data_IF_061393185996
#
_entry.id   IF_061393185996
#
_cell.length_a   1.000
_cell.length_b   1.000
_cell.length_c   1.000
_cell.angle_alpha   90.00
_cell.angle_beta   90.00
_cell.angle_gamma   90.00
#
_symmetry.space_group_name_H-M   'P 1'
#
loop_
_entity.id
_entity.type
_entity.pdbx_description
1 polymer ?
#
# COMPACT_ATOMS: atom_id res chain seq x y z
N UNK A 1 -6.89 -6.90 14.69
CA UNK A 1 -6.22 -6.42 13.05
C UNK A 1 -6.56 -4.95 12.83
N UNK A 2 -6.02 -4.14 13.36
CA UNK A 2 -5.72 -2.55 12.44
C UNK A 2 -6.35 -2.06 11.00
N UNK A 3 -7.12 -1.46 11.12
CA UNK A 3 -8.06 -0.48 9.37
C UNK A 3 -7.07 0.63 9.61
N UNK A 4 -5.75 0.48 9.27
CA UNK A 4 -4.95 2.10 9.02
C UNK A 4 -5.35 2.54 7.82
N UNK A 5 -6.11 3.90 8.22
CA UNK A 5 -6.02 5.14 7.50
C UNK A 5 -8.09 5.50 7.61
N UNK A 6 -8.58 4.18 8.56
CA UNK A 6 -10.01 4.33 8.31
C UNK A 6 -10.85 5.40 9.14
N UNK A 7 -11.63 6.05 9.07
CA UNK A 7 -12.21 6.43 9.91
C UNK A 7 -13.26 5.66 10.68
N UNK A 8 -13.54 4.81 11.18
CA UNK A 8 -14.21 4.00 12.48
C UNK A 8 -14.71 4.48 13.78
N UNK A 9 -15.25 3.89 14.33
CA UNK A 9 -15.36 3.80 16.03
C UNK A 9 -14.44 2.96 16.28
N UNK A 10 -14.23 3.75 17.49
CA UNK A 10 -12.46 3.35 18.65
C UNK A 10 -12.93 1.98 19.09
N UNK A 11 -14.03 1.24 18.99
CA UNK A 11 -14.07 -0.04 19.57
C UNK A 11 -14.04 -0.75 18.23
N UNK A 12 -13.69 -0.70 17.41
CA UNK A 12 -13.33 -1.22 16.49
C UNK A 12 -12.00 -1.16 15.13
N UNK A 13 -11.27 -0.25 16.12
CA UNK A 13 -9.74 0.54 15.39
C UNK A 13 -8.69 -0.72 15.77
N UNK A 14 -8.74 -2.01 16.32
CA UNK A 14 -7.92 -3.41 15.99
C UNK A 14 -6.93 -3.31 17.20
N UNK A 15 -6.61 -2.43 18.13
CA UNK A 15 -5.61 -2.75 19.01
C UNK A 15 -6.05 -3.01 20.17
N UNK A 16 -5.56 -4.29 20.36
CA UNK A 16 -5.57 -5.28 21.36
C UNK A 16 -4.66 -4.95 22.53
N UNK A 17 -5.80 -5.07 23.53
CA UNK A 17 -5.34 -4.47 25.06
C UNK A 17 -5.98 -3.17 25.03
N UNK A 18 -6.50 -1.97 23.97
CA UNK A 18 -6.83 -0.79 24.25
C UNK A 18 -8.33 -1.00 24.26
N UNK A 19 -8.85 -1.14 22.85
CA UNK A 19 -10.10 -0.70 22.02
C UNK A 19 -10.72 -1.94 22.01
N UNK A 20 -9.88 -3.21 22.19
CA UNK A 20 -10.96 -4.90 21.89
C UNK A 20 -9.76 -5.50 22.24
N UNK A 21 -10.52 -6.56 22.81
CA UNK A 21 -9.55 -7.38 23.41
C UNK A 21 -8.58 -8.04 22.37
N UNK A 22 -7.35 -9.19 23.09
CA UNK A 22 -6.73 -9.83 21.59
C UNK A 22 -7.34 -11.22 21.50
N UNK A 23 -6.91 -11.47 20.49
CA UNK A 23 -7.95 -11.96 19.54
C UNK A 23 -7.33 -13.19 19.74
N UNK A 24 -7.47 -14.43 21.04
CA UNK A 24 -6.50 -15.72 21.21
C UNK A 24 -6.95 -16.74 20.00
N UNK A 25 -5.61 -17.88 19.67
CA UNK A 25 -5.99 -18.77 18.55
C UNK A 25 -7.38 -19.54 18.72
N UNK A 26 -7.29 -19.16 17.57
CA UNK A 26 -8.89 -20.35 17.35
C UNK A 26 -10.44 -19.90 17.90
N UNK A 27 -10.00 -18.08 18.49
CA UNK A 27 -11.46 -17.46 18.46
C UNK A 27 -11.56 -16.72 17.26
N UNK A 28 -12.43 -15.96 17.10
CA UNK A 28 -13.23 -14.52 16.42
C UNK A 28 -13.63 -13.43 17.10
N UNK A 29 -13.13 -12.19 16.59
CA UNK A 29 -13.59 -11.26 16.49
C UNK A 29 -14.55 -10.18 15.64
N UNK A 30 -15.84 -9.83 15.48
CA UNK A 30 -16.67 -9.56 14.04
C UNK A 30 -16.09 -7.58 14.41
N UNK A 31 -15.32 -7.27 12.92
CA UNK A 31 -15.43 -5.96 12.98
C UNK A 31 -16.67 -5.49 12.19
N UNK A 32 -17.32 -4.58 12.26
CA UNK A 32 -18.84 -3.96 11.70
C UNK A 32 -18.65 -2.16 11.81
N UNK A 33 -18.32 -1.58 10.62
CA UNK A 33 -18.41 -0.19 10.59
C UNK A 33 -18.53 0.35 9.43
N UNK A 34 -19.22 1.36 9.17
CA UNK A 34 -19.52 2.34 7.39
C UNK A 34 -17.87 2.45 7.13
N UNK A 35 -17.88 2.35 5.77
CA UNK A 35 -17.09 2.79 4.90
C UNK A 35 -17.40 4.77 4.85
N UNK A 36 -16.73 5.35 5.69
CA UNK A 36 -17.42 7.10 5.65
C UNK A 36 -16.96 7.53 4.23
N UNK A 37 -15.76 7.48 3.83
CA UNK A 37 -14.79 8.09 2.75
C UNK A 37 -14.41 7.21 1.41
N UNK A 38 -14.24 7.53 0.34
CA UNK A 38 -13.52 6.62 -0.47
C UNK A 38 -11.77 7.01 -0.52
N UNK A 39 -11.20 5.80 -0.84
CA UNK A 39 -9.87 6.21 -0.88
C UNK A 39 -8.82 4.59 -0.77
N UNK A 40 -8.01 4.73 -0.47
CA UNK A 40 -6.80 3.91 -0.10
C UNK A 40 -6.22 3.57 0.76
N UNK A 41 -6.42 2.46 1.63
CA UNK A 41 -5.79 1.90 2.98
C UNK A 41 -5.53 0.83 3.54
N UNK A 42 -4.64 0.32 4.21
CA UNK A 42 -3.83 -0.83 4.59
C UNK A 42 -4.60 -1.20 5.60
N UNK A 43 -4.45 -2.22 5.93
CA UNK A 43 -4.79 -3.50 7.18
C UNK A 43 -3.13 -4.14 7.59
N UNK A 44 -3.13 -3.89 9.00
CA UNK A 44 -2.40 -4.77 9.62
C UNK A 44 -2.49 -5.57 11.03
N UNK A 45 -2.13 -6.33 11.51
CA UNK A 45 -1.98 -6.88 13.11
C UNK A 45 -1.64 -5.56 14.26
N UNK A 46 -2.03 -5.35 15.18
CA UNK A 46 -1.47 -4.78 16.47
C UNK A 46 -1.98 -5.06 17.65
N UNK A 47 -1.35 -6.25 17.22
CA UNK A 47 -0.97 -7.45 18.56
C UNK A 47 0.02 -8.42 17.85
N UNK A 48 1.41 -8.69 18.62
CA UNK A 48 2.09 -9.43 18.09
C UNK A 48 2.70 -8.96 17.17
N UNK A 49 2.97 -7.54 16.49
CA UNK A 49 3.18 -6.69 14.91
C UNK A 49 4.15 -7.72 14.35
N UNK A 50 5.19 -7.50 15.10
CA UNK A 50 6.71 -7.93 14.51
C UNK A 50 6.28 -9.80 13.95
N UNK A 51 5.74 -10.43 13.93
CA UNK A 51 5.65 -12.04 14.26
C UNK A 51 4.68 -11.84 13.26
N UNK A 52 3.37 -11.50 13.55
CA UNK A 52 2.46 -11.54 12.07
C UNK A 52 2.66 -11.06 11.04
N UNK A 53 3.53 -9.50 11.13
CA UNK A 53 3.60 -8.56 9.74
C UNK A 53 5.11 -9.83 8.93
N UNK A 54 5.85 -10.08 9.26
CA UNK A 54 6.89 -10.95 9.20
C UNK A 54 5.69 -12.54 8.62
N UNK A 55 5.33 -12.92 8.74
CA UNK A 55 4.17 -13.97 7.96
C UNK A 55 3.23 -13.33 7.48
N UNK A 56 2.99 -12.54 6.62
CA UNK A 56 2.59 -11.81 5.80
C UNK A 56 0.91 -11.30 5.60
N UNK A 57 0.80 -11.10 7.07
CA UNK A 57 -0.85 -10.85 7.75
C UNK A 57 -1.06 -9.10 7.35
N UNK A 58 -1.41 -8.76 6.04
CA UNK A 58 -1.05 -7.89 5.53
C UNK A 58 -1.58 -7.55 4.33
N UNK A 59 -2.36 -6.51 4.39
CA UNK A 59 -2.97 -6.14 2.97
C UNK A 59 -3.38 -4.82 2.33
N UNK A 60 -3.75 -4.16 1.59
CA UNK A 60 -4.21 -2.74 0.79
C UNK A 60 -5.91 -3.15 0.97
N UNK A 61 -6.51 -1.80 1.20
CA UNK A 61 -8.06 -1.83 1.01
C UNK A 61 -8.47 -0.87 0.16
N UNK A 62 -9.08 -0.97 -1.07
CA UNK A 62 -9.48 0.12 -1.86
C UNK A 62 -10.85 0.32 -1.87
N UNK A 63 -11.23 1.74 -1.03
CA UNK A 63 -12.66 1.91 -1.33
C UNK A 63 -13.37 2.92 -2.16
N UNK A 64 -14.02 2.06 -2.99
CA UNK A 64 -14.53 3.30 -4.21
C UNK A 64 -15.15 4.13 -3.78
N UNK A 65 -15.01 5.08 -4.85
CA UNK A 65 -16.45 6.46 -4.94
C UNK A 65 -17.44 5.60 -5.18
N UNK A 66 -18.84 6.16 -4.21
CA UNK A 66 -19.77 5.81 -4.77
C UNK A 66 -20.57 6.59 -6.03
N UNK A 67 -19.76 7.97 -6.44
CA UNK A 67 -20.16 7.91 -7.92
C UNK A 67 -18.88 7.55 -8.72
N UNK A 68 -19.68 6.78 -9.49
CA UNK A 68 -18.45 5.83 -10.60
C UNK A 68 -17.93 6.63 -11.86
N UNK A 69 -18.38 8.08 -11.73
CA UNK A 69 -18.02 9.28 -12.36
C UNK A 69 -16.71 10.06 -11.83
N UNK A 70 -16.80 9.95 -10.60
CA UNK A 70 -15.70 10.37 -9.38
C UNK A 70 -13.84 9.86 -9.82
N UNK A 71 -13.46 10.84 -10.78
CA UNK A 71 -11.92 10.55 -10.90
C UNK A 71 -11.57 9.35 -11.81
N UNK A 72 -12.72 8.47 -12.86
CA UNK A 72 -12.21 7.14 -13.59
C UNK A 72 -10.81 7.40 -14.05
N UNK A 73 -10.37 5.83 -14.11
CA UNK A 73 -9.25 5.81 -14.96
C UNK A 73 -9.41 4.21 -15.51
N UNK A 74 -8.92 4.28 -16.16
CA UNK A 74 -8.41 3.12 -17.14
C UNK A 74 -7.63 1.96 -16.36
N UNK A 75 -6.77 2.42 -16.20
CA UNK A 75 -5.84 1.05 -15.02
C UNK A 75 -5.90 1.45 -14.07
N UNK A 76 -6.08 0.78 -12.56
CA UNK A 76 -5.77 0.54 -10.94
C UNK A 76 -4.74 -0.03 -11.20
N UNK A 77 -3.92 0.41 -10.32
CA UNK A 77 -2.44 -1.00 -9.69
C UNK A 77 -2.04 -0.57 -8.21
N UNK A 78 -2.47 -1.59 -7.64
CA UNK A 78 -1.63 -1.65 -6.14
C UNK A 78 -1.00 -2.02 -5.66
N UNK A 79 0.41 -1.13 -5.23
CA UNK A 79 1.33 -1.90 -4.52
C UNK A 79 1.36 -1.89 -3.19
N UNK A 80 1.88 -3.48 -2.24
CA UNK A 80 1.78 -2.94 -1.11
C UNK A 80 3.48 -3.49 -0.97
N UNK A 81 4.15 -2.37 -0.05
CA UNK A 81 5.59 -2.95 0.20
C UNK A 81 5.76 -3.82 1.41
N UNK A 82 6.45 -4.49 1.47
CA UNK A 82 7.11 -5.09 2.58
C UNK A 82 8.30 -5.51 3.04
N UNK A 83 9.06 -5.61 3.95
CA UNK A 83 10.30 -6.69 3.87
C UNK A 83 10.61 -7.90 4.77
N UNK A 84 11.94 -8.75 4.30
CA UNK A 84 12.06 -9.51 5.08
C UNK A 84 13.32 -9.69 5.31
N UNK A 85 13.56 -10.39 6.44
CA UNK A 85 14.83 -11.16 6.75
C UNK A 85 14.78 -12.80 6.63
N UNK A 86 15.04 -13.33 5.29
CA UNK A 86 15.18 -14.40 5.06
C UNK A 86 16.66 -15.16 4.73
N UNK A 87 17.04 -16.12 5.79
CA UNK A 87 18.67 -17.01 5.25
C UNK A 87 18.43 -17.51 4.57
N UNK A 88 19.39 -17.40 3.03
CA UNK A 88 20.07 -18.18 1.84
C UNK A 88 19.92 -19.56 2.02
N UNK A 89 18.38 -19.70 1.14
CA UNK A 89 18.26 -21.29 0.86
C UNK A 89 17.11 -21.38 1.55
N UNK A 90 16.55 -20.86 2.74
CA UNK A 90 15.21 -20.98 3.45
C UNK A 90 14.15 -20.03 2.32
N UNK A 91 13.28 -20.78 3.43
CA UNK A 91 11.87 -20.08 2.66
C UNK A 91 10.88 -19.31 4.45
N UNK A 92 11.40 -19.74 5.37
CA UNK A 92 10.87 -18.56 6.46
C UNK A 92 11.57 -17.23 6.91
N UNK A 93 10.53 -16.59 6.87
CA UNK A 93 11.21 -15.20 7.29
C UNK A 93 11.85 -15.12 9.04
N UNK A 94 12.80 -14.46 9.50
CA UNK A 94 13.25 -14.52 10.83
C UNK A 94 11.82 -12.91 11.36
N UNK A 95 11.08 -13.57 12.16
CA UNK A 95 10.05 -12.88 13.06
C UNK A 95 10.44 -12.05 13.99
N UNK A 96 11.67 -12.32 14.38
CA UNK A 96 12.26 -11.18 14.95
C UNK A 96 13.03 -10.16 14.70
N UNK A 97 12.99 -9.88 13.34
CA UNK A 97 14.40 -8.87 13.24
C UNK A 97 13.53 -7.88 12.27
N UNK A 98 13.82 -6.38 12.36
CA UNK A 98 13.29 -5.25 12.68
C UNK A 98 14.36 -4.33 11.56
N UNK A 99 15.58 -4.53 11.47
CA UNK A 99 16.30 -3.59 11.03
C UNK A 99 17.07 -4.49 9.92
N UNK A 100 17.13 -5.55 9.79
CA UNK A 100 18.75 -5.80 8.80
C UNK A 100 17.80 -6.87 7.97
N UNK A 101 17.00 -6.45 6.95
CA UNK A 101 16.44 -7.12 6.00
C UNK A 101 17.53 -7.12 4.71
N UNK A 102 17.09 -8.32 3.93
CA UNK A 102 17.58 -8.71 2.76
C UNK A 102 16.83 -8.85 1.74
N UNK A 103 15.49 -8.94 1.49
CA UNK A 103 14.60 -8.62 0.88
C UNK A 103 13.66 -7.41 1.07
N UNK A 104 14.00 -6.85 -0.12
CA UNK A 104 12.25 -6.08 -0.61
C UNK A 104 11.32 -6.49 -1.11
N UNK A 105 10.11 -5.92 -1.00
CA UNK A 105 9.08 -7.01 -2.17
C UNK A 105 8.13 -5.88 -2.60
N UNK A 106 7.30 -6.11 -3.59
CA UNK A 106 5.79 -5.66 -4.15
C UNK A 106 4.79 -6.59 -3.99
N UNK A 107 3.85 -6.34 -3.39
CA UNK A 107 2.96 -7.63 -3.56
C UNK A 107 3.72 -8.90 -3.16
N UNK A 108 4.50 -9.06 -1.99
CA UNK A 108 5.24 -10.28 -1.86
C UNK A 108 6.50 -11.17 -2.95
N UNK A 109 6.68 -9.72 -3.80
CA UNK A 109 7.21 -10.66 -4.96
C UNK A 109 9.05 -9.82 -5.03
N UNK A 110 9.51 -9.68 -5.66
CA UNK A 110 10.85 -9.18 -6.36
C UNK A 110 11.57 -9.08 -7.75
N UNK A 111 11.84 -8.39 -8.30
CA UNK A 111 12.32 -8.52 -9.85
C UNK A 111 13.09 -9.74 -10.10
N UNK A 112 13.21 -10.34 -11.18
CA UNK A 112 11.60 -10.09 -12.28
C UNK A 112 10.71 -10.85 -12.00
N UNK A 113 10.45 -11.79 -10.57
CA UNK A 113 8.83 -12.23 -10.41
C UNK A 113 7.80 -11.16 -10.16
N UNK A 114 8.47 -9.45 -10.45
CA UNK A 114 6.76 -8.74 -10.16
C UNK A 114 6.26 -8.49 -11.87
N UNK A 115 5.09 -8.54 -11.81
CA UNK A 115 4.43 -8.68 -13.07
C UNK A 115 4.35 -6.93 -13.86
N UNK A 116 4.63 -6.90 -14.86
CA UNK A 116 4.38 -5.69 -15.71
C UNK A 116 3.17 -5.12 -15.93
N UNK A 117 3.67 -3.71 -15.99
CA UNK A 117 2.04 -2.95 -15.59
C UNK A 117 1.64 -2.58 -17.61
N UNK A 118 1.09 -3.54 -18.40
CA UNK A 118 0.90 -3.29 -19.47
C UNK A 118 -0.33 -2.32 -19.39
N UNK A 119 -0.16 -1.12 -20.47
CA UNK A 119 -1.22 0.10 -20.51
C UNK A 119 -1.21 0.38 -22.02
N UNK A 120 -2.51 1.08 -21.98
CA UNK A 120 -2.81 1.45 -23.66
C UNK A 120 -2.18 2.70 -23.87
N UNK A 121 -1.56 3.53 -25.07
CA UNK A 121 -1.45 4.80 -25.40
C UNK A 121 -2.82 5.69 -25.23
N UNK A 122 -2.77 6.54 -24.32
CA UNK A 122 -3.71 7.23 -23.89
C UNK A 122 -4.52 6.96 -22.36
N UNK A 123 -4.60 5.82 -22.07
CA UNK A 123 -4.91 5.50 -20.95
C UNK A 123 -4.19 6.30 -19.70
N UNK A 124 -5.66 6.65 -19.04
CA UNK A 124 -5.40 7.08 -17.64
C UNK A 124 -5.00 6.18 -16.71
N UNK A 125 -3.86 6.04 -16.21
CA UNK A 125 -3.43 5.25 -15.13
C UNK A 125 -3.01 5.60 -13.42
N UNK A 126 -3.93 4.52 -12.56
CA UNK A 126 -3.65 4.99 -11.09
C UNK A 126 -2.79 3.93 -10.53
N UNK A 127 -1.49 4.22 -10.14
CA UNK A 127 -0.79 3.67 -8.78
C UNK A 127 -0.98 3.88 -7.58
N UNK A 128 -1.35 3.00 -6.67
CA UNK A 128 -1.48 2.96 -4.99
C UNK A 128 -0.68 2.49 -4.49
N UNK A 129 0.04 2.75 -3.81
CA UNK A 129 1.01 1.68 -2.89
C UNK A 129 1.43 2.69 -1.27
N UNK A 130 1.30 1.19 -0.80
CA UNK A 130 1.25 1.22 0.79
C UNK A 130 2.70 0.72 1.46
N UNK A 131 3.11 1.12 2.10
CA UNK A 131 4.82 1.45 2.88
C UNK A 131 4.31 0.23 4.24
N UNK A 132 4.36 -0.90 4.29
CA UNK A 132 4.80 -1.67 5.59
C UNK A 132 6.27 -2.02 5.62
N UNK A 133 7.11 -1.07 5.34
CA UNK A 133 8.38 -1.25 6.06
C UNK A 133 8.86 -0.62 6.85
N UNK A 134 9.86 -0.66 7.38
CA UNK A 134 10.63 0.16 8.13
C UNK A 134 11.21 1.44 7.79
N UNK A 135 11.86 1.36 6.23
CA UNK A 135 12.11 2.77 5.75
C UNK A 135 11.18 3.15 4.86
N UNK A 136 11.39 4.74 4.48
CA UNK A 136 10.87 5.09 3.30
C UNK A 136 11.40 4.82 1.98
N UNK A 137 10.64 4.90 0.78
CA UNK A 137 10.93 4.58 -0.52
C UNK A 137 10.15 5.40 -1.20
N UNK A 138 11.31 6.14 -2.25
CA UNK A 138 11.33 6.81 -3.39
C UNK A 138 10.57 6.21 -4.41
N UNK A 139 9.41 5.98 -4.98
CA UNK A 139 9.03 5.43 -5.97
C UNK A 139 9.06 6.33 -7.10
N UNK A 140 9.90 6.08 -8.39
CA UNK A 140 10.45 6.41 -9.62
C UNK A 140 9.60 6.14 -10.82
N UNK A 141 8.88 6.75 -11.89
CA UNK A 141 8.79 6.33 -13.18
C UNK A 141 9.04 6.82 -13.88
N UNK A 142 10.09 6.34 -15.12
CA UNK A 142 10.55 6.85 -16.51
C UNK A 142 9.72 7.08 -17.47
N UNK A 143 9.62 8.36 -17.95
CA UNK A 143 9.28 8.68 -18.91
C UNK A 143 7.87 9.49 -19.21
N UNK A 144 7.71 9.70 -17.84
CA UNK A 144 6.47 10.76 -17.69
C UNK A 144 6.31 11.05 -16.54
N UNK A 145 5.79 11.96 -16.38
CA UNK A 145 5.32 12.96 -14.98
C UNK A 145 3.94 12.41 -14.82
N UNK A 146 3.60 12.18 -13.33
CA UNK A 146 2.31 11.97 -12.60
C UNK A 146 1.97 13.36 -11.31
N UNK A 147 0.55 13.14 -11.51
CA UNK A 147 -0.15 14.00 -10.39
C UNK A 147 -0.37 13.26 -8.93
N UNK A 148 0.24 13.64 -7.86
CA UNK A 148 -0.11 13.03 -6.64
C UNK A 148 -1.80 13.14 -6.43
N UNK A 149 -2.16 12.09 -6.21
CA UNK A 149 -4.09 12.22 -6.30
C UNK A 149 -4.51 11.77 -5.10
N UNK A 150 -4.19 10.89 -4.35
CA UNK A 150 -4.48 10.07 -2.97
C UNK A 150 -3.18 10.51 -2.18
N UNK A 151 -3.61 10.18 -0.58
CA UNK A 151 -2.74 10.54 0.60
C UNK A 151 -3.23 9.12 1.51
N UNK A 152 -2.65 9.02 2.44
CA UNK A 152 -3.24 8.16 3.47
C UNK A 152 -4.12 8.91 4.09
N UNK A 153 -4.64 10.34 3.73
CA UNK A 153 -5.48 11.23 4.55
C UNK A 153 -6.92 10.85 3.56
N UNK A 154 -6.38 10.21 2.13
CA UNK A 154 -7.37 10.58 0.99
C UNK A 154 -7.26 11.17 0.07
N UNK A 155 -8.40 11.58 -0.59
CA UNK A 155 -8.16 12.43 -2.17
C UNK A 155 -7.71 13.93 -1.89
N UNK A 156 -6.70 14.37 -2.61
CA UNK A 156 -5.83 15.27 -2.93
C UNK A 156 -7.14 16.28 -4.26
N UNK A 157 -6.97 17.39 -3.24
CA UNK A 157 -8.21 18.08 -3.99
C UNK A 157 -7.61 18.45 -5.90
N UNK A 158 -8.04 18.60 -6.55
CA UNK A 158 -7.47 18.68 -8.02
C UNK A 158 -6.64 19.73 -8.45
N UNK A 159 -7.06 20.93 -7.98
CA UNK A 159 -6.59 22.19 -7.06
C UNK A 159 -5.28 22.49 -6.19
N UNK A 160 -5.13 21.39 -5.52
CA UNK A 160 -3.60 20.88 -4.80
C UNK A 160 -3.34 19.87 -5.25
N UNK A 161 -3.47 18.72 -6.46
CA UNK A 161 -2.68 18.53 -6.58
C UNK A 161 -1.19 19.09 -7.36
N UNK A 162 -0.10 17.93 -6.99
CA UNK A 162 1.20 18.72 -7.24
C UNK A 162 2.17 16.94 -8.53
N UNK A 163 2.60 17.87 -9.45
CA UNK A 163 3.10 16.74 -10.21
C UNK A 163 5.04 16.51 -9.58
N UNK A 164 5.25 15.21 -9.88
CA UNK A 164 6.19 14.32 -9.36
C UNK A 164 6.37 13.40 -10.43
N UNK A 165 7.64 13.47 -10.48
CA UNK A 165 8.13 12.03 -10.98
C UNK A 165 9.01 11.00 -10.38
N UNK A 166 9.14 11.22 -9.05
CA UNK A 166 9.62 10.41 -8.10
C UNK A 166 9.12 10.68 -7.14
N UNK A 167 8.00 9.77 -6.10
CA UNK A 167 7.21 10.26 -5.16
C UNK A 167 7.60 9.85 -3.83
N UNK A 168 7.83 10.13 -3.39
CA UNK A 168 8.25 9.25 -1.26
C UNK A 168 7.24 8.54 -0.30
N UNK A 169 7.32 7.48 -0.43
CA UNK A 169 6.25 7.06 0.34
C UNK A 169 7.01 6.29 1.54
N UNK A 170 6.93 7.30 2.41
CA UNK A 170 6.73 7.22 4.13
C UNK A 170 6.67 6.12 4.66
N UNK A 171 6.76 5.83 5.90
CA UNK A 171 6.62 4.38 6.71
C UNK A 171 5.60 4.46 7.14
N UNK A 172 4.37 3.17 6.97
CA UNK A 172 3.08 4.01 7.37
C UNK A 172 2.08 4.27 6.88
N UNK A 173 2.77 5.02 5.69
CA UNK A 173 2.30 5.95 4.70
C UNK A 173 1.12 5.34 3.56
N UNK A 174 0.41 5.81 2.63
CA UNK A 174 -0.03 5.44 1.39
C UNK A 174 0.27 6.52 0.61
N UNK A 175 0.24 6.40 -0.87
CA UNK A 175 0.61 7.82 -1.59
C UNK A 175 -0.19 6.49 -3.01
N UNK A 176 -1.21 7.77 -3.47
CA UNK A 176 -1.54 7.75 -5.15
C UNK A 176 -1.27 8.45 -6.07
N UNK A 177 -1.23 8.01 -7.42
CA UNK A 177 -0.47 8.55 -7.86
C UNK A 177 -1.78 8.39 -9.60
N UNK A 178 -1.67 9.92 -11.00
CA UNK A 178 -2.37 9.20 -11.70
C UNK A 178 -1.77 10.11 -12.68
N UNK A 179 -1.31 8.93 -13.69
CA UNK A 179 -0.45 9.15 -15.03
C UNK A 179 -1.34 9.18 -16.14
N UNK A 180 -0.83 10.17 -17.13
CA UNK A 180 -1.37 9.64 -18.32
C UNK A 180 -0.28 9.36 -19.54
N UNK A 181 -0.57 7.79 -19.76
CA UNK A 181 0.38 6.96 -20.88
C UNK A 181 0.29 7.56 -22.00
N UNK A 182 1.13 9.02 -22.39
CA UNK A 182 1.07 9.28 -23.69
C UNK A 182 2.87 9.16 -24.32
N UNK A 183 3.56 8.90 -23.37
CA UNK A 183 4.75 8.39 -23.95
C UNK A 183 4.92 6.76 -24.60
N UNK A 184 4.78 6.18 -25.45
CA UNK A 184 5.17 4.72 -25.84
C UNK A 184 6.40 4.20 -25.69
N UNK A 185 6.23 2.94 -25.26
CA UNK A 185 7.67 2.33 -24.76
C UNK A 185 7.65 1.54 -23.92
N UNK A 186 8.77 0.54 -23.23
CA UNK A 186 9.06 0.06 -22.12
C UNK A 186 9.51 1.35 -21.23
N UNK A 187 9.10 1.33 -19.86
CA UNK A 187 9.39 1.90 -18.57
C UNK A 187 9.15 1.58 -17.67
N UNK A 188 10.83 2.22 -17.36
CA UNK A 188 11.02 1.64 -15.95
C UNK A 188 10.59 1.91 -14.85
N UNK A 189 9.87 1.33 -13.76
CA UNK A 189 9.28 2.07 -12.58
C UNK A 189 9.72 1.06 -11.27
N UNK A 190 10.50 2.21 -10.55
CA UNK A 190 11.19 1.04 -9.44
C UNK A 190 11.70 2.30 -8.18
N UNK A 191 11.75 1.74 -6.76
CA UNK A 191 12.45 2.10 -5.78
C UNK A 191 13.55 3.10 -6.11
N UNK A 192 14.42 3.89 -6.21
CA UNK A 192 15.61 4.82 -6.12
C UNK A 192 16.66 4.52 -4.90
N UNK A 193 15.96 3.63 -3.81
CA UNK A 193 16.63 3.27 -2.45
C UNK A 193 16.79 1.65 -2.45
#
# INVERSE_FOLDING_TARGET
>A
VHWHGVRLPSGMDGVGGLNQPHIPPGKTFVYEFEMKHSGTFMYHPHSDEMVQMAMGMMGMIVVHPRDPKFRPVDRDFVFIMSTYLIDPGTYLPKVNEMTDFNMWTWNSRVFPGIDPLPVRLGDRVRVRIGNLTMTNHPIHLHGHNFGVSCTDGGWVPESAQWPETTIDVPVGAIRAFDVLADNPGDWAFHCHK
#
